data_IF_459874556864
#
_entry.id   IF_459874556864
#
_cell.length_a   1.000
_cell.length_b   1.000
_cell.length_c   1.000
_cell.angle_alpha   90.00
_cell.angle_beta   90.00
_cell.angle_gamma   90.00
#
_symmetry.space_group_name_H-M   'P 1'
#
loop_
_entity.id
_entity.type
_entity.pdbx_description
1 polymer ?
#
# COMPACT_ATOMS: atom_id res chain seq x y z
N UNK A 1 -3.82 -3.48 6.87
CA UNK A 1 -2.12 -3.46 6.68
C UNK A 1 -1.11 -4.08 7.88
N UNK A 2 0.21 -4.95 7.57
CA UNK A 2 1.32 -5.04 8.52
C UNK A 2 1.90 -3.35 8.16
N UNK A 3 2.07 -3.10 9.53
CA UNK A 3 2.84 -1.94 9.75
C UNK A 3 4.42 -2.24 8.78
N UNK A 4 4.69 -1.13 7.96
CA UNK A 4 6.09 -1.09 7.49
C UNK A 4 6.97 -1.11 8.31
N UNK A 5 8.80 -1.03 7.90
CA UNK A 5 9.87 -0.68 8.84
C UNK A 5 10.11 0.22 8.20
N UNK A 6 11.07 1.06 8.61
CA UNK A 6 12.32 2.12 7.55
C UNK A 6 13.41 1.10 7.56
N UNK A 7 13.94 1.45 6.44
CA UNK A 7 15.43 0.51 5.63
C UNK A 7 14.80 -0.89 5.43
N UNK A 8 13.73 -1.24 5.79
CA UNK A 8 13.40 -2.99 5.68
C UNK A 8 12.58 -3.14 4.63
N UNK A 9 12.96 -4.53 3.83
CA UNK A 9 12.08 -4.44 2.57
C UNK A 9 10.52 -4.66 2.80
N UNK A 10 9.34 -3.91 2.26
CA UNK A 10 7.92 -4.37 2.61
C UNK A 10 7.27 -5.15 1.51
N UNK A 11 6.30 -5.94 1.72
CA UNK A 11 5.31 -6.43 0.72
C UNK A 11 4.01 -6.44 1.19
N UNK A 12 3.27 -6.42 0.53
CA UNK A 12 1.72 -6.09 0.71
C UNK A 12 0.68 -6.38 -0.60
N UNK A 13 0.04 -7.53 0.00
CA UNK A 13 -0.84 -7.54 -1.99
C UNK A 13 -2.45 -6.73 -1.76
N UNK A 14 -2.77 -6.40 -2.14
CA UNK A 14 -4.50 -6.45 -1.91
C UNK A 14 -4.46 -7.54 -2.58
N UNK A 15 -6.15 -7.36 -2.22
CA UNK A 15 -6.89 -8.49 -2.79
C UNK A 15 -8.36 -8.10 -3.08
N UNK A 16 -8.89 -8.74 -4.34
CA UNK A 16 -10.07 -7.95 -4.60
C UNK A 16 -11.06 -9.62 -4.66
N UNK A 17 -12.12 -9.65 -4.07
CA UNK A 17 -12.78 -10.76 -3.76
C UNK A 17 -14.10 -11.03 -4.69
N UNK A 18 -14.12 -9.70 -5.82
CA UNK A 18 -15.58 -10.03 -6.42
C UNK A 18 -14.74 -9.22 -7.82
N UNK A 19 -15.76 -9.54 -8.89
CA UNK A 19 -15.37 -8.99 -10.30
C UNK A 19 -14.36 -9.85 -11.51
N UNK A 20 -13.87 -9.35 -11.95
CA UNK A 20 -13.27 -10.46 -13.25
C UNK A 20 -12.18 -10.09 -13.81
N UNK A 21 -10.57 -10.39 -13.81
CA UNK A 21 -9.66 -10.21 -14.14
C UNK A 21 -9.53 -9.95 -15.36
N UNK A 22 -8.61 -8.99 -16.18
CA UNK A 22 -7.18 -8.31 -15.39
C UNK A 22 -8.03 -7.54 -14.31
N UNK A 23 -6.81 -7.05 -13.30
CA UNK A 23 -7.54 -5.66 -12.54
C UNK A 23 -6.49 -4.95 -13.02
N UNK A 24 -6.85 -3.49 -12.22
CA UNK A 24 -6.43 -2.17 -12.16
C UNK A 24 -6.38 -1.57 -11.13
N UNK A 25 -5.50 -1.54 -10.21
CA UNK A 25 -4.95 -1.41 -9.18
C UNK A 25 -4.45 0.27 -9.29
N UNK A 26 -5.06 1.38 -8.16
CA UNK A 26 -4.15 2.94 -8.54
C UNK A 26 -5.06 3.47 -7.19
N UNK A 27 -4.05 4.08 -6.73
CA UNK A 27 -4.03 5.28 -5.92
C UNK A 27 -4.56 6.50 -5.97
N UNK A 28 -6.10 6.85 -5.63
CA UNK A 28 -6.70 7.83 -6.33
C UNK A 28 -6.89 8.93 -4.84
N UNK A 29 -6.18 8.72 -3.88
CA UNK A 29 -6.42 10.10 -3.03
C UNK A 29 -5.50 9.51 -2.13
N UNK A 30 -4.59 10.72 -1.57
CA UNK A 30 -3.27 10.50 -0.98
C UNK A 30 -1.89 9.70 -1.32
N UNK A 31 -1.00 9.43 -0.91
CA UNK A 31 0.21 8.80 -1.38
C UNK A 31 0.71 7.50 -0.59
N UNK A 32 1.55 6.49 -0.80
CA UNK A 32 2.22 5.81 -0.43
C UNK A 32 3.45 6.66 0.30
N UNK A 33 3.99 5.44 1.75
CA UNK A 33 4.93 6.13 2.06
C UNK A 33 6.06 6.20 1.56
N UNK A 34 7.08 7.13 1.26
CA UNK A 34 8.45 7.47 0.73
C UNK A 34 8.74 5.90 0.52
N UNK A 35 9.16 5.77 -0.41
CA UNK A 35 10.01 4.17 -1.06
C UNK A 35 9.24 2.99 -1.35
N UNK A 36 7.81 3.30 -1.11
CA UNK A 36 6.59 1.98 -1.53
C UNK A 36 6.00 2.07 -3.11
N UNK A 37 6.21 1.17 -3.70
CA UNK A 37 4.77 1.91 -5.14
C UNK A 37 3.98 0.59 -5.05
N UNK A 38 2.45 1.32 -5.78
CA UNK A 38 1.84 -0.20 -5.60
C UNK A 38 1.45 -0.48 -7.33
N UNK A 39 1.65 -1.72 -7.89
CA UNK A 39 1.86 -2.48 -8.68
C UNK A 39 0.31 -2.66 -9.58
N UNK A 40 0.27 -1.96 -10.32
CA UNK A 40 -1.09 -1.81 -11.20
C UNK A 40 -1.84 -2.98 -11.70
N UNK A 41 -0.71 -4.10 -12.11
CA UNK A 41 -1.60 -5.07 -12.66
C UNK A 41 -1.55 -6.65 -10.97
N UNK A 42 -0.82 -5.79 -10.46
CA UNK A 42 -0.63 -6.89 -9.36
C UNK A 42 -1.50 -6.71 -7.87
N UNK A 43 -1.76 -5.81 -7.77
CA UNK A 43 -2.27 -5.08 -6.20
C UNK A 43 -1.44 -5.57 -5.21
N UNK A 44 0.47 -4.94 -5.75
CA UNK A 44 1.17 -5.42 -4.20
C UNK A 44 1.65 -4.06 -4.41
N UNK A 45 2.32 -3.57 -3.40
CA UNK A 45 2.66 -2.58 -2.51
C UNK A 45 3.90 -2.98 -2.16
N UNK A 46 5.53 -2.69 -2.59
CA UNK A 46 6.23 -3.15 -2.55
C UNK A 46 7.59 -2.28 -2.52
N UNK A 47 8.08 -2.30 -1.57
CA UNK A 47 9.62 -1.59 -1.93
C UNK A 47 10.65 -1.62 -0.38
N UNK A 48 10.77 -0.36 -0.18
CA UNK A 48 11.26 -0.01 1.29
C UNK A 48 11.32 1.54 1.45
N UNK A 49 10.30 1.53 2.88
CA UNK A 49 10.38 2.74 3.10
C UNK A 49 11.19 3.44 4.03
N UNK A 50 11.43 4.86 3.23
CA UNK A 50 12.47 5.92 4.09
C UNK A 50 12.12 6.76 5.22
N UNK A 51 10.90 6.79 5.42
CA UNK A 51 10.66 7.88 6.59
C UNK A 51 9.55 7.21 7.18
N UNK A 52 9.57 7.26 8.69
CA UNK A 52 8.33 7.03 9.66
C UNK A 52 7.27 7.96 10.02
N UNK A 53 5.98 7.29 10.15
CA UNK A 53 5.12 8.08 10.12
C UNK A 53 3.71 7.22 9.89
N UNK A 54 2.85 8.11 10.09
CA UNK A 54 1.33 7.48 8.95
C UNK A 54 0.84 7.92 8.35
N UNK A 55 0.36 6.95 6.78
CA UNK A 55 0.37 7.32 5.79
C UNK A 55 -1.06 7.07 5.46
N UNK A 56 -2.01 7.29 5.48
CA UNK A 56 -3.46 7.30 4.94
C UNK A 56 -3.71 7.49 3.34
N UNK A 57 -4.11 6.57 2.35
CA UNK A 57 -4.20 6.42 0.95
C UNK A 57 -5.59 5.91 0.55
N UNK A 58 -6.19 6.32 -0.82
CA UNK A 58 -7.13 5.82 -1.14
C UNK A 58 -7.01 4.68 -1.81
N UNK A 59 -7.15 3.16 -2.13
CA UNK A 59 -6.80 2.78 -3.73
C UNK A 59 -7.61 2.33 -4.37
N UNK A 60 -8.52 2.67 -5.09
CA UNK A 60 -9.06 1.27 -6.49
C UNK A 60 -8.97 0.40 -7.14
N UNK A 61 -9.63 -0.24 -7.05
CA UNK A 61 -9.04 -1.52 -7.72
C UNK A 61 -10.66 -1.61 -9.09
N UNK A 62 -10.39 -1.77 -10.73
CA UNK A 62 -11.07 -1.84 -11.53
C UNK A 62 -11.48 -3.05 -12.00
N UNK A 63 -11.94 -3.91 -12.53
CA UNK A 63 -11.95 -4.71 -13.16
C UNK A 63 -12.25 -4.99 -14.74
N UNK A 64 -11.83 -5.41 -15.18
CA UNK A 64 -12.10 -5.59 -16.89
C UNK A 64 -13.34 -6.18 -17.51
N UNK A 65 -14.50 -6.40 -16.64
CA UNK A 65 -15.59 -6.73 -17.27
C UNK A 65 -15.96 -6.23 -17.89
N UNK A 66 -16.94 -6.71 -19.28
CA UNK A 66 -17.74 -5.35 -19.97
C UNK A 66 -18.94 -5.00 -19.62
N UNK A 67 -19.18 -4.99 -18.05
CA UNK A 67 -19.71 -4.07 -16.86
C UNK A 67 -18.76 -3.72 -15.74
N UNK A 68 -17.20 -3.03 -16.15
CA UNK A 68 -16.33 -2.48 -15.37
C UNK A 68 -16.76 -2.12 -14.30
N UNK A 69 -16.97 -2.92 -13.24
CA UNK A 69 -16.72 -2.00 -12.02
C UNK A 69 -15.87 -1.90 -11.04
N UNK A 70 -15.57 -0.97 -10.41
CA UNK A 70 -14.84 -0.27 -9.63
C UNK A 70 -15.28 -0.43 -7.84
N UNK A 71 -14.07 -0.28 -7.27
CA UNK A 71 -14.56 -0.30 -5.91
C UNK A 71 -12.95 0.46 -5.38
N UNK A 72 -13.32 1.24 -4.26
CA UNK A 72 -12.68 2.05 -3.22
C UNK A 72 -12.88 1.63 -1.94
N UNK A 73 -11.32 1.56 -1.20
CA UNK A 73 -11.03 1.65 0.09
C UNK A 73 -10.04 2.25 0.41
N UNK A 74 -10.13 2.77 1.66
CA UNK A 74 -8.99 3.59 1.91
C UNK A 74 -8.23 2.55 3.38
N UNK A 75 -6.78 3.30 3.43
CA UNK A 75 -5.77 2.89 4.13
C UNK A 75 -4.86 3.17 4.58
N UNK A 76 -5.09 2.74 5.98
CA UNK A 76 -3.59 3.32 6.59
C UNK A 76 -2.83 2.46 6.64
N UNK A 77 -0.98 2.77 6.65
CA UNK A 77 0.17 2.39 6.31
C UNK A 77 0.39 3.10 7.92
N UNK A 78 0.74 2.40 8.96
CA UNK A 78 2.12 2.56 10.16
C UNK A 78 3.63 2.26 9.07
N UNK A 79 4.36 3.06 9.00
CA UNK A 79 5.89 2.84 9.23
C UNK A 79 6.63 3.50 10.22
N UNK A 80 7.14 2.96 10.31
CA UNK A 80 7.80 2.86 11.76
C UNK A 80 9.41 2.76 12.09
N UNK A 81 10.06 3.54 12.37
CA UNK A 81 11.53 4.03 12.00
C UNK A 81 11.99 2.70 13.14
N UNK A 82 13.33 2.40 13.05
CA UNK A 82 13.69 1.52 14.10
C UNK A 82 13.81 2.14 15.24
N UNK A 83 13.37 1.79 16.48
CA UNK A 83 13.85 2.42 17.74
C UNK A 83 15.02 2.25 18.23
N UNK A 84 15.65 2.95 17.86
CA UNK A 84 17.48 3.20 18.49
C UNK A 84 16.63 3.41 19.62
N UNK A 85 17.18 2.45 20.66
CA UNK A 85 16.72 3.02 21.99
C UNK A 85 18.25 4.02 22.12
N UNK A 86 18.13 5.04 22.46
CA UNK A 86 18.96 6.23 22.62
C UNK A 86 19.19 5.42 24.37
N UNK A 87 20.17 4.83 24.39
CA UNK A 87 20.41 4.06 25.55
C UNK A 87 21.74 5.62 26.62
N UNK A 88 21.32 6.90 27.41
CA UNK A 88 22.09 7.60 27.92
C UNK A 88 22.61 6.52 29.16
N UNK A 89 23.59 6.42 29.14
CA UNK A 89 24.75 6.21 30.17
C UNK A 89 24.48 6.99 31.44
#
# INVERSE_FOLDING_TARGET
MPDAKVGEPYSATFIAVDGGAPYTWQVVSGSLPQGLTLGARSGRVTGTPRTAGMTTFTVSVRDARSNASSATQTFTLATVGDRTTASAS
#
